data_IF_404748867738
#
_entry.id   IF_404748867738
#
_cell.length_a   1.000
_cell.length_b   1.000
_cell.length_c   1.000
_cell.angle_alpha   90.00
_cell.angle_beta   90.00
_cell.angle_gamma   90.00
#
_symmetry.space_group_name_H-M   'P 1'
#
loop_
_entity.id
_entity.type
_entity.pdbx_description
1 polymer ?
#
# COMPACT_ATOMS: atom_id res chain seq x y z
N UNK A 1 -13.49 19.66 10.18
CA UNK A 1 -14.07 17.89 10.09
C UNK A 1 -14.62 17.15 8.71
N UNK A 2 -15.59 18.70 7.60
CA UNK A 2 -15.84 18.20 6.15
C UNK A 2 -14.43 18.54 5.14
N UNK A 3 -14.05 19.01 5.52
CA UNK A 3 -12.86 18.98 4.37
C UNK A 3 -11.88 17.59 4.53
N UNK A 4 -11.63 17.36 5.67
CA UNK A 4 -10.81 16.09 5.81
C UNK A 4 -11.59 14.55 5.29
N UNK A 5 -12.98 14.57 5.17
CA UNK A 5 -13.98 13.55 4.99
C UNK A 5 -13.92 13.76 3.67
N UNK A 6 -13.63 14.65 2.96
CA UNK A 6 -14.13 14.79 1.04
C UNK A 6 -12.14 14.14 0.33
N UNK A 7 -11.04 13.89 1.06
CA UNK A 7 -10.35 13.60 1.02
C UNK A 7 -10.19 11.82 1.42
N UNK A 8 -10.95 11.63 2.66
CA UNK A 8 -10.73 10.18 2.49
C UNK A 8 -11.86 9.61 1.28
N UNK A 9 -13.15 10.24 1.14
CA UNK A 9 -14.20 9.67 0.27
C UNK A 9 -13.45 9.62 -1.44
N UNK A 10 -12.47 10.65 -1.76
CA UNK A 10 -11.65 10.19 -3.00
C UNK A 10 -11.11 9.22 -3.07
N UNK A 11 -10.09 8.94 -1.44
CA UNK A 11 -9.30 7.31 -1.72
C UNK A 11 -10.74 6.53 -1.73
N UNK A 12 -11.37 6.46 -1.17
CA UNK A 12 -12.80 5.45 -0.93
C UNK A 12 -13.44 5.22 -2.28
N UNK A 13 -13.48 6.15 -3.02
CA UNK A 13 -14.00 6.32 -4.53
C UNK A 13 -12.83 5.65 -5.11
N UNK A 14 -11.76 5.90 -5.36
CA UNK A 14 -10.82 5.18 -5.76
C UNK A 14 -10.44 3.66 -6.00
N UNK A 15 -10.81 3.34 -4.30
CA UNK A 15 -10.42 1.63 -4.37
C UNK A 15 -11.68 1.19 -4.46
N UNK A 16 -13.00 1.86 -4.83
CA UNK A 16 -14.17 1.07 -4.77
C UNK A 16 -14.21 0.93 -6.77
N UNK A 17 -13.56 1.96 -7.40
CA UNK A 17 -13.67 1.68 -8.76
C UNK A 17 -12.69 0.75 -9.36
N UNK A 18 -11.28 0.90 -8.00
CA UNK A 18 -10.05 -0.13 -8.57
C UNK A 18 -10.26 -1.37 -8.34
N UNK A 19 -11.20 -1.83 -7.45
CA UNK A 19 -11.87 -3.40 -6.94
C UNK A 19 -12.74 -3.61 -8.06
N UNK A 20 -13.81 -2.74 -8.64
CA UNK A 20 -14.64 -2.98 -9.89
C UNK A 20 -14.08 -2.85 -11.17
N UNK A 21 -13.03 -2.62 -11.29
CA UNK A 21 -11.90 -2.66 -12.44
C UNK A 21 -11.01 -3.84 -12.33
N UNK A 22 -10.42 -4.24 -11.10
CA UNK A 22 -10.49 -5.35 -10.97
C UNK A 22 -11.20 -6.75 -11.40
N UNK A 23 -12.44 -6.54 -10.66
CA UNK A 23 -13.36 -7.78 -10.80
C UNK A 23 -13.79 -7.40 -12.65
N UNK A 24 -14.08 -6.36 -13.03
CA UNK A 24 -13.95 -6.66 -14.79
C UNK A 24 -12.66 -7.51 -15.35
N UNK A 25 -11.48 -7.01 -15.23
CA UNK A 25 -10.29 -7.94 -15.86
C UNK A 25 -10.10 -9.19 -15.00
N UNK A 26 -10.71 -9.68 -14.24
CA UNK A 26 -10.76 -11.04 -13.66
C UNK A 26 -11.53 -12.14 -14.06
N UNK A 27 -12.52 -11.10 -15.26
CA UNK A 27 -13.52 -11.54 -16.09
C UNK A 27 -14.93 -11.95 -15.31
N UNK A 28 -15.20 -11.27 -14.26
CA UNK A 28 -16.60 -11.19 -13.86
C UNK A 28 -17.42 -10.23 -14.66
N UNK A 29 -18.48 -10.18 -14.67
CA UNK A 29 -19.30 -9.05 -16.19
C UNK A 29 -19.68 -7.93 -15.01
N UNK A 30 -19.11 -7.42 -15.12
CA UNK A 30 -19.55 -5.55 -13.92
C UNK A 30 -19.58 -4.74 -15.24
N UNK A 31 -20.45 -4.13 -14.45
CA UNK A 31 -20.95 -2.81 -15.50
C UNK A 31 -20.44 -1.47 -15.37
N UNK A 32 -19.21 -1.83 -15.66
CA UNK A 32 -18.28 -0.62 -15.58
C UNK A 32 -17.43 -0.72 -16.30
N UNK A 33 -17.68 -0.99 -18.08
CA UNK A 33 -16.95 -1.22 -18.94
C UNK A 33 -16.25 0.41 -19.67
N UNK A 34 -15.00 -0.63 -20.17
CA UNK A 34 -13.80 0.75 -20.30
C UNK A 34 -12.60 0.63 -19.39
N UNK A 35 -13.41 0.28 -18.33
CA UNK A 35 -12.15 1.08 -16.88
C UNK A 35 -11.39 -0.19 -16.34
N UNK A 36 -11.68 -1.63 -17.05
CA UNK A 36 -10.35 -2.87 -16.77
C UNK A 36 -9.17 -2.46 -17.08
N UNK A 37 -8.37 -1.41 -17.89
CA UNK A 37 -7.18 -0.96 -18.27
C UNK A 37 -6.85 -0.29 -16.68
N UNK A 38 -7.74 0.57 -16.42
CA UNK A 38 -7.09 1.73 -14.88
C UNK A 38 -7.57 0.77 -13.92
N UNK A 39 -7.08 -0.39 -13.25
CA UNK A 39 -7.15 -1.34 -12.04
C UNK A 39 -5.98 -0.87 -11.62
N UNK A 40 -4.63 -0.47 -12.30
CA UNK A 40 -3.51 -0.84 -11.38
C UNK A 40 -3.39 0.80 -11.18
N UNK A 41 -4.04 2.11 -11.72
CA UNK A 41 -3.98 3.53 -11.72
C UNK A 41 -4.63 3.85 -10.49
N UNK A 42 -5.96 3.63 -10.04
CA UNK A 42 -6.85 3.81 -9.59
C UNK A 42 -7.04 2.92 -8.20
N UNK A 43 -6.07 1.55 -7.76
CA UNK A 43 -5.53 1.15 -6.50
C UNK A 43 -4.62 1.40 -6.02
N UNK A 44 -3.28 2.06 -6.97
CA UNK A 44 -2.17 2.27 -6.85
C UNK A 44 -2.16 4.36 -6.30
N UNK A 45 -2.57 5.02 -7.88
CA UNK A 45 -2.64 6.23 -7.55
C UNK A 45 -3.54 7.02 -7.06
N UNK A 46 -5.05 6.21 -7.07
CA UNK A 46 -5.87 6.77 -6.77
C UNK A 46 -6.31 6.74 -5.33
N UNK A 47 -6.20 4.90 -4.97
CA UNK A 47 -6.45 4.98 -3.38
C UNK A 47 -5.43 4.97 -2.63
N UNK A 48 -4.06 4.73 -2.90
CA UNK A 48 -3.14 4.12 -1.93
C UNK A 48 -2.42 5.69 -2.22
N UNK A 49 -2.34 6.25 -3.41
CA UNK A 49 -1.44 7.35 -2.79
C UNK A 49 -2.22 8.76 -2.63
N UNK A 50 -3.46 8.97 -2.69
CA UNK A 50 -4.54 9.79 -2.06
C UNK A 50 -4.30 9.18 -0.60
N UNK A 51 -4.10 8.00 -0.27
CA UNK A 51 -4.12 8.53 1.46
C UNK A 51 -3.05 8.51 2.10
N UNK A 52 -1.74 8.08 1.32
CA UNK A 52 -0.42 8.45 1.58
C UNK A 52 -0.47 10.06 1.52
N UNK A 53 -0.50 10.55 0.65
CA UNK A 53 -0.59 11.86 0.41
C UNK A 53 -1.17 12.82 1.44
N UNK A 54 -2.89 12.46 2.04
CA UNK A 54 -3.60 12.80 2.76
C UNK A 54 -3.10 12.86 4.06
N UNK A 55 -2.47 11.41 4.99
CA UNK A 55 -1.92 11.38 6.13
C UNK A 55 -0.67 12.36 5.98
N UNK A 56 0.36 12.32 5.32
CA UNK A 56 1.27 13.29 5.21
C UNK A 56 1.01 15.23 5.37
N UNK A 57 -0.18 15.07 4.37
CA UNK A 57 -0.55 16.66 4.42
C UNK A 57 -1.00 17.17 5.59
N UNK A 58 -1.88 15.98 6.44
CA UNK A 58 -2.45 16.54 7.90
C UNK A 58 -1.05 16.48 8.76
N UNK A 59 0.16 15.49 8.24
CA UNK A 59 1.09 15.76 9.67
C UNK A 59 2.04 16.98 9.16
N UNK A 60 1.96 17.56 8.14
CA UNK A 60 2.91 19.08 7.51
C UNK A 60 1.97 19.96 8.09
N UNK A 61 0.54 20.22 8.49
CA UNK A 61 -0.10 21.49 9.10
C UNK A 61 0.05 22.09 8.02
N UNK A 62 0.35 22.30 6.57
CA UNK A 62 -0.01 23.67 5.67
C UNK A 62 -1.15 23.02 4.76
N UNK A 63 -1.67 24.46 4.08
CA UNK A 63 -2.67 24.49 3.47
C UNK A 63 -2.30 23.80 2.05
N UNK A 64 -1.46 24.51 1.74
CA UNK A 64 -0.48 23.61 -0.03
C UNK A 64 -0.47 22.56 0.10
N UNK A 65 0.08 21.73 1.23
CA UNK A 65 -0.17 20.17 1.39
C UNK A 65 -1.39 19.15 0.85
N UNK A 66 -2.41 20.08 0.99
CA UNK A 66 -3.38 19.52 0.69
C UNK A 66 -3.83 18.94 -0.59
N UNK A 67 -2.87 20.02 -1.91
CA UNK A 67 -2.69 20.00 -2.95
C UNK A 67 -2.38 19.00 -3.77
N UNK A 68 -1.72 17.68 -3.13
CA UNK A 68 -1.06 16.78 -3.22
C UNK A 68 -2.13 15.57 -3.31
N UNK A 69 -2.80 15.07 -2.32
CA UNK A 69 -3.84 14.67 -2.09
C UNK A 69 -5.51 14.81 -2.84
N UNK A 70 -5.58 16.20 -2.97
CA UNK A 70 -6.81 16.79 -3.75
C UNK A 70 -6.23 15.83 -5.51
N UNK A 71 -4.83 16.70 -5.98
CA UNK A 71 -4.77 16.31 -7.78
C UNK A 71 -5.47 14.40 -7.80
N UNK A 72 -4.35 14.10 -6.43
CA UNK A 72 -4.59 12.27 -6.51
C UNK A 72 -5.86 11.96 -6.42
N UNK A 73 -7.11 12.30 -5.83
CA UNK A 73 -8.20 12.13 -5.25
C UNK A 73 -8.97 12.82 -7.13
N UNK A 74 -8.93 13.91 -7.72
CA UNK A 74 -9.43 14.24 -8.99
C UNK A 74 -8.69 12.87 -10.08
N UNK A 75 -7.72 12.74 -10.01
CA UNK A 75 -7.06 11.77 -10.90
C UNK A 75 -7.91 10.63 -10.86
N UNK A 76 -9.07 10.52 -9.56
CA UNK A 76 -9.93 8.95 -10.25
C UNK A 76 -11.38 9.65 -11.00
N UNK A 77 -11.43 10.49 -10.45
CA UNK A 77 -13.01 11.31 -11.55
C UNK A 77 -12.45 11.60 -13.00
N UNK A 78 -11.19 11.88 -13.15
CA UNK A 78 -10.68 12.08 -14.61
C UNK A 78 -10.68 10.63 -15.43
N UNK A 79 -10.88 9.63 -14.74
CA UNK A 79 -10.29 8.11 -15.40
C UNK A 79 -11.52 7.46 -15.58
N UNK A 80 -12.97 8.11 -14.56
CA UNK A 80 -13.78 7.51 -14.53
C UNK A 80 -14.83 8.14 -15.48
N UNK A 81 -14.61 9.13 -16.04
CA UNK A 81 -14.90 10.10 -17.46
C UNK A 81 -14.07 10.23 -18.28
N UNK A 82 -13.63 8.91 -18.72
CA UNK A 82 -12.65 8.71 -19.52
C UNK A 82 -11.44 9.35 -19.78
N UNK A 83 -11.10 10.53 -18.80
CA UNK A 83 -10.25 11.40 -19.52
C UNK A 83 -8.36 10.92 -18.89
N UNK A 84 -8.50 9.66 -19.21
CA UNK A 84 -7.11 9.07 -19.32
C UNK A 84 -5.84 9.91 -19.26
N UNK A 85 -5.55 10.64 -19.85
CA UNK A 85 -4.71 11.63 -20.27
C UNK A 85 -4.77 12.77 -18.82
N UNK A 86 -5.82 13.40 -18.21
CA UNK A 86 -5.92 14.43 -17.12
C UNK A 86 -5.71 13.23 -16.07
N UNK A 87 -6.41 12.09 -15.58
CA UNK A 87 -5.60 11.47 -14.74
C UNK A 87 -4.09 11.11 -14.47
N UNK A 88 -3.88 10.68 -15.60
CA UNK A 88 -2.14 10.58 -15.71
C UNK A 88 -1.26 12.05 -14.89
N UNK A 89 -1.95 13.06 -15.70
CA UNK A 89 -0.87 14.16 -15.14
C UNK A 89 -1.29 14.69 -13.98
N UNK A 90 -2.67 14.37 -13.11
CA UNK A 90 -3.16 14.79 -12.49
C UNK A 90 -1.89 13.98 -11.23
N UNK A 91 -2.03 12.58 -11.54
CA UNK A 91 -0.77 11.90 -10.61
C UNK A 91 -0.02 12.04 -10.77
N UNK A 92 0.59 12.39 -11.84
CA UNK A 92 2.30 13.11 -11.99
C UNK A 92 2.08 14.43 -10.67
N UNK A 93 1.27 15.47 -10.87
CA UNK A 93 1.41 16.68 -9.84
C UNK A 93 1.09 16.23 -8.72
N UNK A 94 0.48 14.86 -8.35
CA UNK A 94 0.32 14.12 -7.02
C UNK A 94 1.22 13.93 -6.78
N UNK A 95 2.18 13.14 -6.85
CA UNK A 95 3.43 12.60 -6.92
C UNK A 95 4.13 14.17 -6.80
N UNK A 96 4.85 14.82 -7.43
CA UNK A 96 4.87 16.15 -7.49
C UNK A 96 5.00 16.51 -6.10
N UNK A 97 3.54 16.78 -5.62
CA UNK A 97 3.21 17.06 -4.65
C UNK A 97 3.53 16.70 -3.06
N UNK A 98 3.57 15.35 -3.54
CA UNK A 98 4.44 14.40 -2.16
C UNK A 98 5.98 14.18 -1.81
N UNK A 99 6.56 14.43 -3.02
CA UNK A 99 8.01 15.15 -3.10
C UNK A 99 8.07 16.55 -2.34
N UNK A 100 7.52 17.12 -2.55
CA UNK A 100 7.64 18.58 -2.19
C UNK A 100 7.36 18.66 -0.68
N UNK A 101 6.11 17.68 -0.18
CA UNK A 101 6.01 17.77 1.28
C UNK A 101 7.21 16.93 2.02
N UNK A 102 7.86 15.56 1.31
CA UNK A 102 8.49 15.32 2.19
C UNK A 102 9.88 16.34 2.19
N UNK A 103 10.51 16.90 1.37
CA UNK A 103 11.35 17.48 0.95
C UNK A 103 11.46 18.73 2.55
N UNK A 104 10.34 19.12 2.44
CA UNK A 104 9.54 20.37 3.46
C UNK A 104 9.94 19.39 4.83
N UNK A 105 9.64 18.08 5.10
CA UNK A 105 9.06 17.33 6.37
C UNK A 105 10.37 17.23 6.86
N UNK A 106 11.99 16.92 5.70
CA UNK A 106 13.32 16.25 5.70
C UNK A 106 14.63 17.44 6.26
N UNK A 107 14.12 18.85 5.71
CA UNK A 107 14.57 20.16 5.94
C UNK A 107 14.37 20.28 7.33
N UNK A 108 12.98 19.85 8.09
CA UNK A 108 12.47 20.39 9.03
C UNK A 108 13.08 19.47 10.49
N UNK A 109 13.47 17.99 9.83
CA UNK A 109 13.28 17.19 11.27
C UNK A 109 14.51 16.36 11.23
N UNK A 110 15.15 16.70 9.75
CA UNK A 110 16.76 15.83 9.39
C UNK A 110 16.59 14.57 9.72
N UNK A 111 15.38 13.55 9.66
CA UNK A 111 15.78 12.04 10.21
C UNK A 111 16.00 10.90 8.72
N UNK A 112 16.67 10.49 9.00
CA UNK A 112 16.89 9.40 7.69
C UNK A 112 15.77 9.03 7.15
N UNK A 113 14.66 8.73 8.21
CA UNK A 113 13.57 7.83 7.76
C UNK A 113 12.42 8.73 6.57
N UNK A 114 12.94 10.10 6.96
CA UNK A 114 12.24 11.19 6.31
C UNK A 114 12.66 10.77 4.55
N UNK A 115 13.75 10.76 4.82
CA UNK A 115 14.76 10.44 3.29
C UNK A 115 14.14 9.37 2.37
N UNK A 116 13.99 8.03 3.11
CA UNK A 116 13.54 7.03 2.83
C UNK A 116 12.45 7.11 1.64
N UNK A 117 11.51 7.80 2.75
CA UNK A 117 10.01 7.82 2.12
C UNK A 117 10.12 8.72 0.90
N UNK A 118 11.00 10.18 0.95
CA UNK A 118 11.35 10.97 -0.17
C UNK A 118 11.66 10.12 -1.50
N UNK A 119 12.67 9.48 -1.33
CA UNK A 119 12.90 8.19 -2.28
C UNK A 119 12.07 7.91 -3.01
N UNK A 120 11.25 7.01 -2.31
CA UNK A 120 9.91 6.62 -2.58
C UNK A 120 8.79 7.27 -3.05
N UNK A 121 8.60 8.85 -2.52
CA UNK A 121 7.87 9.62 -3.51
C UNK A 121 8.96 10.00 -4.88
N UNK A 122 10.03 9.96 -5.13
CA UNK A 122 10.22 10.34 -6.54
C UNK A 122 10.24 8.84 -7.00
N UNK A 123 10.08 7.78 -6.36
CA UNK A 123 9.71 6.54 -7.40
C UNK A 123 8.80 6.78 -8.04
N UNK A 124 7.51 6.82 -7.52
CA UNK A 124 6.56 7.22 -7.48
C UNK A 124 6.25 8.29 -9.04
N UNK A 125 6.55 9.43 -8.64
CA UNK A 125 6.78 10.32 -9.83
C UNK A 125 7.58 9.63 -11.04
N UNK A 126 8.22 9.05 -10.96
CA UNK A 126 9.37 8.42 -12.27
C UNK A 126 8.37 7.92 -12.77
N UNK A 127 7.46 6.81 -11.85
CA UNK A 127 6.65 5.52 -12.36
C UNK A 127 5.52 6.26 -13.17
N UNK A 128 4.65 7.29 -12.62
CA UNK A 128 3.77 7.85 -12.89
C UNK A 128 4.25 8.77 -14.36
N UNK A 129 5.60 9.23 -14.93
CA UNK A 129 5.82 10.09 -16.06
C UNK A 129 5.95 9.25 -16.96
N UNK A 130 6.63 8.02 -16.65
CA UNK A 130 7.07 6.50 -17.63
C UNK A 130 5.78 6.00 -17.99
N UNK A 131 4.07 5.71 -17.12
CA UNK A 131 3.37 5.54 -17.41
C UNK A 131 2.85 6.26 -18.50
N UNK A 132 2.78 7.85 -18.17
CA UNK A 132 1.68 8.46 -19.14
C UNK A 132 2.83 8.61 -20.69
N UNK A 133 4.41 8.40 -20.68
CA UNK A 133 5.08 8.54 -21.89
C UNK A 133 5.03 6.92 -22.54
N UNK A 134 4.42 5.78 -21.57
CA UNK A 134 4.93 4.42 -22.23
C UNK A 134 3.56 3.90 -23.08
N UNK A 135 2.37 4.19 -21.64
CA UNK A 135 1.05 3.99 -21.22
C UNK A 135 1.26 2.01 -21.44
N UNK A 136 2.21 1.86 -20.60
CA UNK A 136 2.70 -0.11 -20.77
C UNK A 136 2.49 0.05 -19.40
N UNK A 137 1.72 -0.74 -18.41
CA UNK A 137 1.87 -1.34 -16.95
C UNK A 137 3.18 -1.76 -16.36
N UNK A 138 3.94 -2.85 -17.16
CA UNK A 138 4.62 -3.85 -16.85
C UNK A 138 6.21 -2.98 -16.75
N UNK A 139 6.44 -1.70 -17.44
CA UNK A 139 7.33 -1.03 -17.46
C UNK A 139 7.26 -0.27 -15.76
N UNK A 140 6.34 -0.31 -15.36
CA UNK A 140 5.93 0.70 -13.86
C UNK A 140 6.09 0.33 -12.85
N UNK A 141 5.72 -0.61 -12.88
CA UNK A 141 5.30 -1.27 -11.39
C UNK A 141 6.70 -1.02 -10.79
N UNK A 142 7.57 -1.63 -11.46
CA UNK A 142 9.10 -1.45 -10.25
C UNK A 142 9.23 -0.35 -9.59
N UNK A 143 8.61 0.84 -10.11
CA UNK A 143 8.78 2.15 -9.68
C UNK A 143 8.12 2.13 -8.43
N UNK A 144 6.52 1.57 -8.79
CA UNK A 144 5.05 1.66 -8.37
C UNK A 144 5.45 0.57 -6.66
N UNK A 145 6.50 -0.52 -7.11
CA UNK A 145 6.28 -1.34 -6.22
C UNK A 145 7.44 -0.80 -5.06
N UNK A 146 8.77 -0.25 -5.62
CA UNK A 146 9.65 0.50 -4.37
C UNK A 146 9.12 1.97 -3.78
N UNK A 147 8.37 2.73 -4.68
CA UNK A 147 7.50 3.32 -3.96
C UNK A 147 6.95 3.55 -2.44
N UNK A 148 5.99 2.13 -2.77
CA UNK A 148 5.64 1.40 -1.63
C UNK A 148 6.26 1.03 -0.66
N UNK A 149 7.45 0.24 -1.29
CA UNK A 149 8.51 -0.61 -0.28
C UNK A 149 9.09 0.66 0.40
N UNK A 150 9.89 1.54 -0.26
CA UNK A 150 10.65 2.77 0.80
C UNK A 150 9.70 3.89 1.21
N UNK A 151 7.73 3.79 1.59
CA UNK A 151 7.37 4.61 2.04
C UNK A 151 7.13 3.56 3.60
N UNK A 152 6.72 2.00 3.09
CA UNK A 152 6.64 1.67 4.67
C UNK A 152 7.70 1.08 5.01
N UNK A 153 8.81 1.34 4.64
CA UNK A 153 9.99 0.62 5.28
C UNK A 153 10.30 2.20 6.34
N UNK A 154 9.90 2.86 5.40
CA UNK A 154 10.37 4.56 6.46
C UNK A 154 9.66 4.94 7.67
N UNK A 155 8.22 4.64 7.24
CA UNK A 155 6.93 5.07 8.03
C UNK A 155 7.67 3.61 9.14
N UNK A 156 7.46 2.57 9.61
CA UNK A 156 8.28 1.39 10.06
C UNK A 156 9.27 1.97 11.05
N UNK A 157 10.73 2.44 10.55
CA UNK A 157 11.15 3.08 10.90
C UNK A 157 11.48 4.02 11.97
N UNK A 158 10.26 5.29 11.45
CA UNK A 158 9.55 6.52 12.32
C UNK A 158 8.87 6.24 13.33
N UNK A 159 8.21 4.93 13.53
CA UNK A 159 7.62 4.20 14.50
C UNK A 159 8.07 3.50 15.61
N UNK A 160 9.70 2.65 15.17
CA UNK A 160 10.25 1.73 15.47
C UNK A 160 11.61 3.04 16.21
N UNK A 161 11.44 4.47 16.30
CA UNK A 161 12.86 5.22 16.27
C UNK A 161 13.15 5.02 17.57
N UNK A 162 12.61 4.73 18.78
CA UNK A 162 12.83 4.36 20.10
C UNK A 162 13.69 2.57 20.10
N UNK A 163 13.60 1.87 19.34
CA UNK A 163 13.91 0.56 19.43
C UNK A 163 15.77 1.05 19.05
N UNK A 164 16.19 0.10 20.21
CA UNK A 164 17.59 0.42 19.72
C UNK A 164 18.27 -0.52 19.01
N UNK A 165 18.12 -0.24 17.26
CA UNK A 165 18.61 -1.20 16.97
C UNK A 165 20.33 -0.75 16.64
N UNK A 166 21.19 -2.07 16.17
CA UNK A 166 22.82 -1.76 16.02
C UNK A 166 22.81 -1.47 14.75
N UNK A 167 24.03 -0.70 14.84
CA UNK A 167 24.59 -0.06 13.46
C UNK A 167 24.39 -0.62 12.93
N UNK A 168 24.97 -1.55 12.43
CA UNK A 168 25.45 -2.97 11.22
C UNK A 168 24.04 -3.13 10.76
N UNK A 169 22.45 -3.44 11.56
CA UNK A 169 21.32 -3.66 11.14
C UNK A 169 20.89 -2.23 9.94
N UNK A 170 20.84 -0.85 10.58
CA UNK A 170 21.35 -0.35 10.07
C UNK A 170 21.59 -0.16 8.72
N UNK A 171 22.88 -0.66 8.78
CA UNK A 171 23.65 -0.52 7.23
C UNK A 171 23.57 -1.48 5.99
N UNK A 172 22.53 -2.84 6.55
CA UNK A 172 22.33 -3.96 6.07
C UNK A 172 20.92 -3.78 5.91
N UNK A 173 20.05 -2.92 6.40
CA UNK A 173 18.80 -2.03 6.06
C UNK A 173 18.81 -1.42 4.48
N UNK A 174 19.46 -0.32 4.36
CA UNK A 174 20.32 0.40 3.28
C UNK A 174 20.98 -0.53 2.62
N UNK A 175 21.47 -1.12 2.66
CA UNK A 175 22.25 -1.86 1.89
C UNK A 175 21.23 -2.36 0.89
N UNK A 176 20.49 -3.66 1.16
CA UNK A 176 18.95 -3.92 0.90
C UNK A 176 18.32 -3.02 0.14
N UNK A 177 17.80 -2.02 0.51
CA UNK A 177 17.01 -1.04 -0.21
C UNK A 177 18.02 -0.48 -1.55
N UNK A 178 19.30 -0.47 -1.91
CA UNK A 178 20.03 -0.08 -2.25
C UNK A 178 20.02 -1.45 -3.48
N UNK A 179 20.14 -2.32 -2.97
CA UNK A 179 20.20 -3.55 -4.20
C UNK A 179 18.35 -3.88 -4.61
N UNK A 180 17.61 -3.51 -4.23
CA UNK A 180 16.15 -3.28 -4.64
C UNK A 180 16.44 -2.75 -6.09
N UNK A 181 16.76 -1.24 -5.31
CA UNK A 181 16.18 -0.42 -6.13
C UNK A 181 17.21 -0.16 -7.82
N UNK A 182 18.46 -0.69 -7.27
CA UNK A 182 19.41 -1.03 -8.46
C UNK A 182 18.80 -2.25 -9.37
N UNK A 183 18.32 -3.19 -8.46
CA UNK A 183 17.94 -4.38 -9.25
C UNK A 183 16.54 -3.78 -10.23
N UNK A 184 15.80 -2.35 -9.79
CA UNK A 184 14.60 -2.01 -10.91
C UNK A 184 15.48 -1.55 -11.85
N UNK A 185 16.66 -0.89 -11.73
CA UNK A 185 17.38 -0.18 -12.92
C UNK A 185 17.87 -0.77 -13.97
N UNK A 186 17.90 -2.24 -13.87
CA UNK A 186 18.78 -3.00 -14.34
C UNK A 186 17.25 -4.07 -15.13
N UNK A 187 17.38 -4.54 -16.79
CA UNK A 187 16.40 -4.85 -17.32
C UNK A 187 16.15 -6.13 -16.53
N UNK A 188 14.55 -6.11 -16.74
CA UNK A 188 13.99 -6.88 -16.13
C UNK A 188 14.08 -8.34 -16.19
N UNK A 189 13.89 -9.02 -17.67
CA UNK A 189 14.62 -9.89 -18.40
C UNK A 189 15.85 -10.81 -18.14
N UNK A 190 16.99 -9.57 -17.58
CA UNK A 190 18.16 -10.05 -17.46
C UNK A 190 18.93 -10.07 -15.91
N UNK A 191 19.38 -9.66 -15.06
CA UNK A 191 20.28 -9.79 -13.83
C UNK A 191 18.81 -8.94 -13.04
N UNK A 192 18.48 -8.05 -13.70
CA UNK A 192 17.49 -7.15 -12.55
C UNK A 192 16.88 -7.43 -11.51
N UNK A 193 15.84 -8.54 -12.22
CA UNK A 193 14.65 -9.32 -11.60
C UNK A 193 15.32 -10.37 -10.42
N UNK A 194 16.35 -10.92 -10.58
CA UNK A 194 17.08 -11.29 -9.08
C UNK A 194 17.76 -10.41 -8.72
N UNK A 195 18.17 -9.03 -8.56
CA UNK A 195 18.61 -8.84 -7.82
C UNK A 195 17.84 -7.70 -7.31
N UNK A 196 16.81 -7.46 -7.60
CA UNK A 196 15.45 -6.68 -6.78
C UNK A 196 14.99 -7.89 -6.43
N UNK A 197 14.81 -9.09 -6.46
CA UNK A 197 14.32 -10.01 -5.99
C UNK A 197 14.81 -10.82 -4.59
N UNK A 198 16.50 -10.35 -4.60
CA UNK A 198 17.24 -10.69 -3.53
C UNK A 198 16.89 -9.62 -2.69
N UNK A 199 17.01 -7.98 -3.05
CA UNK A 199 16.90 -7.41 -1.91
C UNK A 199 15.30 -7.21 -1.40
N UNK A 200 14.26 -7.50 -2.03
CA UNK A 200 13.03 -7.38 -1.23
C UNK A 200 13.07 -8.91 -0.44
N UNK A 201 13.13 -10.04 -0.60
CA UNK A 201 13.70 -10.86 0.31
C UNK A 201 14.31 -10.86 1.49
N UNK A 202 14.90 -10.22 1.31
CA UNK A 202 16.57 -9.72 2.18
C UNK A 202 15.52 -9.00 3.15
N UNK A 203 15.13 -8.21 2.57
CA UNK A 203 14.07 -6.56 3.33
C UNK A 203 13.16 -7.29 4.01
N UNK A 204 12.20 -8.18 3.77
CA UNK A 204 11.47 -9.01 4.77
C UNK A 204 11.71 -9.88 5.65
N UNK A 205 13.20 -10.49 5.60
CA UNK A 205 13.76 -11.12 6.71
C UNK A 205 14.18 -10.56 7.54
N UNK A 206 14.69 -8.57 7.17
CA UNK A 206 15.41 -8.03 7.78
C UNK A 206 13.90 -7.36 8.93
N UNK A 207 13.03 -7.16 8.00
CA UNK A 207 11.54 -7.11 8.96
C UNK A 207 11.30 -7.72 9.97
N UNK A 208 11.15 -9.03 9.25
CA UNK A 208 10.82 -10.22 10.11
C UNK A 208 11.60 -10.06 11.86
N UNK A 209 13.45 -9.78 11.41
CA UNK A 209 14.20 -10.09 12.56
C UNK A 209 14.35 -8.40 13.43
N UNK A 210 13.70 -7.78 12.88
CA UNK A 210 14.46 -6.09 13.59
C UNK A 210 13.26 -4.97 13.84
N UNK A 211 12.00 -5.45 13.20
CA UNK A 211 11.19 -4.52 13.51
C UNK A 211 10.12 -4.78 14.71
N UNK A 212 9.52 -3.64 15.63
CA UNK A 212 8.34 -3.75 16.49
C UNK A 212 7.57 -5.24 16.54
N UNK A 213 7.72 -5.40 15.50
CA UNK A 213 6.67 -6.81 14.93
C UNK A 213 6.56 -8.13 16.30
N UNK A 214 7.55 -8.74 16.00
CA UNK A 214 8.08 -9.48 17.18
C UNK A 214 7.83 -9.23 18.90
N UNK A 215 8.27 -7.69 19.38
CA UNK A 215 7.41 -7.19 20.16
C UNK A 215 6.24 -7.06 20.51
N UNK A 216 5.30 -6.46 19.67
CA UNK A 216 3.87 -6.81 19.69
C UNK A 216 2.92 -8.14 19.81
N UNK A 217 3.77 -9.02 19.39
CA UNK A 217 3.53 -10.52 19.09
C UNK A 217 3.23 -11.15 21.13
N UNK A 218 3.86 -10.60 21.94
CA UNK A 218 4.19 -10.86 23.19
C UNK A 218 3.20 -9.82 23.28
N UNK A 219 2.34 -9.19 23.37
CA UNK A 219 1.38 -7.36 23.91
C UNK A 219 0.23 -8.41 23.87
N UNK A 220 -1.12 -8.49 24.44
CA UNK A 220 -2.23 -8.26 24.35
C UNK A 220 -3.23 -7.36 23.59
N UNK A 221 -4.30 -7.72 23.08
CA UNK A 221 -5.15 -6.82 22.47
C UNK A 221 -4.53 -6.60 21.03
N UNK A 222 -5.15 -5.70 20.90
CA UNK A 222 -5.00 -4.64 19.49
C UNK A 222 -3.16 -4.73 19.23
N UNK A 223 -2.07 -4.62 20.07
CA UNK A 223 -1.40 -5.09 20.28
C UNK A 223 -0.73 -5.90 19.38
N UNK A 224 -1.15 -7.32 20.09
CA UNK A 224 -1.41 -8.87 19.28
C UNK A 224 -1.78 -8.86 17.81
N UNK A 225 -2.61 -8.53 17.97
CA UNK A 225 -3.09 -7.95 16.25
C UNK A 225 -2.56 -7.14 15.30
N UNK A 226 -2.07 -6.47 15.85
CA UNK A 226 -1.31 -5.51 15.01
C UNK A 226 0.53 -6.16 14.70
N UNK A 227 0.92 -6.61 15.38
CA UNK A 227 1.91 -7.93 15.42
C UNK A 227 1.72 -8.66 14.42
N UNK A 228 0.70 -9.82 14.84
CA UNK A 228 0.44 -10.68 13.62
C UNK A 228 0.57 -10.26 12.01
N UNK A 229 -0.57 -9.14 12.24
CA UNK A 229 -0.60 -8.80 10.92
C UNK A 229 0.82 -8.26 9.95
N UNK A 230 1.16 -7.81 11.08
CA UNK A 230 2.63 -7.17 10.31
C UNK A 230 3.54 -8.45 9.85
N UNK A 231 3.24 -9.32 11.29
CA UNK A 231 4.21 -10.80 10.43
C UNK A 231 3.80 -11.34 9.19
N UNK A 232 2.88 -11.47 8.95
CA UNK A 232 1.84 -11.67 7.61
C UNK A 232 2.53 -10.95 7.08
N UNK A 233 2.22 -9.74 6.67
CA UNK A 233 2.79 -8.73 5.62
C UNK A 233 3.98 -9.25 5.42
N UNK A 234 4.86 -9.54 5.93
CA UNK A 234 6.47 -9.61 6.45
C UNK A 234 6.52 -10.84 5.07
N UNK A 235 5.45 -12.25 5.58
CA UNK A 235 5.71 -12.96 4.54
C UNK A 235 5.37 -13.13 3.47
N UNK A 236 4.52 -12.32 3.09
CA UNK A 236 3.98 -12.12 1.82
C UNK A 236 5.14 -11.09 0.80
N UNK A 237 5.54 -10.14 1.87
CA UNK A 237 6.69 -9.42 0.82
C UNK A 237 7.91 -10.48 0.92
N UNK A 238 8.35 -11.54 1.45
CA UNK A 238 9.27 -12.67 1.16
C UNK A 238 8.49 -13.79 -0.01
N UNK A 239 7.56 -13.96 0.37
CA UNK A 239 6.83 -14.58 -0.59
C UNK A 239 6.68 -14.03 -2.23
N UNK A 240 6.75 -12.35 -2.49
CA UNK A 240 6.63 -11.98 -3.53
C UNK A 240 7.89 -11.71 -3.99
N UNK A 241 9.58 -11.36 -3.31
CA UNK A 241 10.78 -12.08 -3.80
C UNK A 241 10.61 -13.63 -4.41
N UNK A 242 10.30 -14.55 -3.58
CA UNK A 242 10.27 -15.86 -4.34
C UNK A 242 9.73 -15.52 -5.33
N UNK A 243 8.34 -14.90 -5.65
CA UNK A 243 7.77 -15.33 -6.84
C UNK A 243 8.54 -14.46 -7.79
N UNK A 244 9.13 -13.49 -7.59
CA UNK A 244 10.40 -12.92 -8.49
C UNK A 244 10.98 -13.61 -9.53
N UNK A 245 11.52 -14.62 -8.36
CA UNK A 245 12.51 -15.35 -8.57
C UNK A 245 11.67 -16.68 -9.45
N UNK A 246 10.94 -17.40 -9.15
CA UNK A 246 10.60 -18.65 -9.43
C UNK A 246 9.44 -18.74 -10.43
N UNK A 247 8.85 -17.83 -10.52
CA UNK A 247 7.27 -17.44 -11.51
C UNK A 247 7.37 -16.75 -12.52
N UNK A 248 8.52 -17.17 -13.45
CA UNK A 248 8.84 -16.68 -14.70
C UNK A 248 8.21 -16.55 -15.97
N UNK A 249 7.13 -17.90 -16.01
CA UNK A 249 6.25 -17.65 -16.89
C UNK A 249 4.73 -18.21 -16.88
N UNK A 250 3.96 -18.39 -17.40
CA UNK A 250 2.21 -18.66 -17.28
C UNK A 250 1.57 -17.83 -17.38
N UNK A 251 0.54 -17.38 -17.81
CA UNK A 251 -0.67 -16.63 -17.90
C UNK A 251 -1.05 -15.47 -16.99
N UNK A 252 -0.91 -16.26 -15.16
CA UNK A 252 -0.95 -15.45 -14.54
C UNK A 252 -0.05 -15.04 -13.26
N UNK A 253 1.51 -15.76 -13.91
CA UNK A 253 2.50 -15.05 -13.32
C UNK A 253 2.99 -13.78 -12.93
N UNK A 254 2.42 -12.89 -13.49
CA UNK A 254 2.30 -11.65 -13.41
C UNK A 254 1.50 -11.10 -12.28
N UNK A 255 0.41 -11.74 -12.38
CA UNK A 255 -0.67 -11.16 -11.65
C UNK A 255 -0.57 -11.99 -9.65
N UNK A 256 0.21 -13.11 -9.94
CA UNK A 256 0.96 -13.51 -8.33
C UNK A 256 1.95 -12.28 -7.89
N UNK A 257 2.78 -12.43 -8.93
CA UNK A 257 3.93 -11.31 -8.78
C UNK A 257 3.19 -10.20 -7.93
N UNK A 258 2.40 -9.36 -8.50
CA UNK A 258 1.43 -7.79 -8.13
C UNK A 258 0.52 -7.72 -6.66
N UNK A 259 -0.37 -9.43 -6.50
CA UNK A 259 -0.89 -9.37 -5.85
C UNK A 259 -0.42 -10.39 -4.50
N UNK A 260 0.49 -11.17 -4.40
CA UNK A 260 1.31 -11.10 -3.30
C UNK A 260 2.49 -10.21 -2.67
N UNK A 261 2.47 -9.08 -3.31
CA UNK A 261 2.85 -8.07 -2.92
C UNK A 261 2.25 -6.97 -2.58
N UNK A 262 0.49 -6.41 -3.59
CA UNK A 262 0.13 -5.63 -3.19
C UNK A 262 -0.83 -5.50 -2.12
N UNK A 263 -1.44 -7.11 -2.46
CA UNK A 263 -2.55 -7.80 -1.33
C UNK A 263 -1.85 -8.14 -0.11
N UNK A 264 -1.10 -9.01 -0.38
CA UNK A 264 -0.32 -10.13 0.46
C UNK A 264 0.06 -8.93 1.75
N UNK A 265 1.52 -8.02 0.82
CA UNK A 265 2.15 -7.16 2.17
C UNK A 265 1.41 -6.24 1.84
N UNK A 266 0.85 -5.31 1.36
CA UNK A 266 0.50 -3.34 1.16
C UNK A 266 -0.63 -3.93 1.86
N UNK A 267 -1.78 -4.06 1.72
CA UNK A 267 -2.86 -4.04 2.02
C UNK A 267 -3.24 -4.74 3.51
N UNK A 268 -2.33 -5.68 3.86
CA UNK A 268 -2.04 -6.23 4.90
C UNK A 268 -1.58 -5.66 5.99
N UNK A 269 -1.04 -4.33 5.77
CA UNK A 269 -0.01 -3.41 6.39
C UNK A 269 -1.12 -2.01 6.70
N UNK A 270 -2.62 -1.97 6.02
CA UNK A 270 -3.19 -1.37 6.14
C UNK A 270 -4.50 -2.20 7.03
N UNK A 271 -4.28 -3.05 7.39
CA UNK A 271 -5.01 -4.06 8.20
C UNK A 271 -4.55 -4.09 9.80
N UNK A 272 -2.99 -3.99 9.48
CA UNK A 272 -2.35 -3.88 10.68
C UNK A 272 -2.58 -2.24 11.38
N UNK A 273 -2.36 -1.30 10.61
CA UNK A 273 -2.69 0.31 11.17
C UNK A 273 -3.57 0.28 11.13
N UNK A 274 -4.27 0.06 10.31
CA UNK A 274 -6.28 0.60 10.45
C UNK A 274 -7.04 1.00 11.69
N UNK A 275 -6.54 0.32 12.56
CA UNK A 275 -7.26 0.76 13.53
C UNK A 275 -6.14 1.96 14.84
N UNK A 276 -5.13 2.59 13.78
CA UNK A 276 -4.29 3.39 14.83
C UNK A 276 -4.33 4.54 13.73
N UNK A 277 -4.45 4.44 12.22
CA UNK A 277 -4.15 5.72 11.74
C UNK A 277 -5.54 6.01 11.20
N UNK A 278 -6.99 5.17 11.06
CA UNK A 278 -8.27 6.08 10.86
C UNK A 278 -8.55 6.68 11.52
N UNK A 279 -8.42 6.57 13.12
CA UNK A 279 -8.67 7.80 14.16
C UNK A 279 -8.41 9.13 13.84
N UNK A 280 -6.84 9.28 13.31
CA UNK A 280 -6.04 10.55 13.38
C UNK A 280 -6.34 10.90 12.62
N UNK A 281 -6.75 10.27 11.21
CA UNK A 281 -7.12 10.83 9.85
C UNK A 281 -8.80 11.36 9.94
N UNK A 282 -9.35 10.79 10.79
CA UNK A 282 -10.75 11.43 11.08
C UNK A 282 -10.79 12.51 12.37
N UNK A 283 -9.70 13.07 12.96
CA UNK A 283 -9.36 13.43 14.39
C UNK A 283 -9.87 13.01 15.51
N UNK A 284 -9.94 12.03 15.16
CA UNK A 284 -11.13 11.30 16.56
C UNK A 284 -9.52 10.67 17.93
N UNK A 285 -9.50 10.77 18.64
CA UNK A 285 -8.74 10.30 19.79
C UNK A 285 -9.45 8.69 19.73
N UNK A 286 -8.43 7.80 20.50
CA UNK A 286 -8.57 6.18 20.97
C UNK A 286 -8.59 5.37 19.90
N UNK A 287 -8.09 4.36 20.32
CA UNK A 287 -7.95 2.85 19.66
C UNK A 287 -9.05 2.18 19.03
N UNK A 288 -9.36 1.77 18.29
CA UNK A 288 -10.97 1.14 17.47
C UNK A 288 -10.03 -0.15 17.28
N UNK A 289 -9.90 -1.02 18.71
CA UNK A 289 -10.10 -2.41 17.98
C UNK A 289 -11.15 -3.42 18.29
N UNK A 290 -11.74 -3.91 17.61
CA UNK A 290 -12.99 -5.17 17.91
C UNK A 290 -12.39 -6.61 17.65
N UNK A 291 -13.24 -7.51 18.17
CA UNK A 291 -12.93 -9.12 17.51
C UNK A 291 -12.97 -9.33 16.55
N UNK A 292 -13.85 -8.15 15.35
CA UNK A 292 -14.23 -8.53 14.29
C UNK A 292 -13.31 -8.64 13.42
N UNK A 293 -12.49 -7.86 13.58
CA UNK A 293 -11.07 -7.42 12.87
C UNK A 293 -10.59 -8.53 12.92
N UNK A 294 -10.29 -9.64 14.08
CA UNK A 294 -9.80 -10.81 13.43
C UNK A 294 -10.28 -11.68 12.34
N UNK A 295 -11.96 -11.66 11.95
CA UNK A 295 -12.57 -12.21 11.26
C UNK A 295 -12.18 -11.40 9.58
N UNK A 296 -12.14 -10.47 9.73
CA UNK A 296 -11.42 -9.77 8.38
C UNK A 296 -9.57 -10.17 7.67
N UNK A 297 -8.99 -10.05 9.09
CA UNK A 297 -8.02 -10.28 8.72
C UNK A 297 -7.46 -11.94 8.44
N UNK A 298 -8.52 -12.95 8.76
CA UNK A 298 -8.11 -14.15 8.49
C UNK A 298 -8.48 -14.65 7.70
N UNK A 299 -10.21 -14.17 7.05
CA UNK A 299 -10.62 -14.14 5.58
C UNK A 299 -10.12 -13.63 4.95
N UNK A 300 -9.35 -12.33 4.79
CA UNK A 300 -8.73 -12.04 4.14
C UNK A 300 -7.09 -12.34 3.48
N UNK A 301 -6.70 -12.90 4.62
CA UNK A 301 -5.21 -13.16 4.37
C UNK A 301 -5.40 -15.04 3.73
N UNK A 302 -6.42 -15.76 3.94
CA UNK A 302 -7.10 -16.93 3.43
C UNK A 302 -7.29 -16.45 1.90
N UNK A 303 -8.06 -15.61 1.28
CA UNK A 303 -8.54 -15.61 0.38
C UNK A 303 -7.27 -14.75 -0.34
N UNK A 304 -6.41 -14.02 0.02
CA UNK A 304 -5.12 -14.15 -0.95
C UNK A 304 -4.24 -15.16 -0.54
N UNK A 305 -4.27 -16.03 -0.07
CA UNK A 305 -3.53 -17.68 -0.40
C UNK A 305 -4.20 -18.35 -1.23
N UNK A 306 -5.54 -18.56 -1.42
CA UNK A 306 -6.23 -18.97 -2.42
C UNK A 306 -5.64 -18.66 -3.57
N UNK A 307 -5.81 -16.80 -3.71
CA UNK A 307 -5.87 -16.09 -4.73
C UNK A 307 -4.37 -16.98 -5.46
N UNK A 308 -3.02 -16.39 -5.08
CA UNK A 308 -1.82 -16.72 -5.05
C UNK A 308 -1.95 -18.10 -5.99
N UNK A 309 -2.42 -19.37 -5.12
CA UNK A 309 -2.53 -20.45 -5.31
C UNK A 309 -3.36 -20.88 -6.70
N UNK A 310 -4.17 -20.19 -7.10
CA UNK A 310 -4.95 -20.09 -8.32
C UNK A 310 -4.24 -19.43 -9.15
N UNK A 311 -3.74 -18.25 -9.51
CA UNK A 311 -2.45 -18.03 -10.29
C UNK A 311 -1.77 -18.70 -10.33
N UNK A 312 -1.06 -19.54 -9.52
CA UNK A 312 0.45 -20.70 -10.04
C UNK A 312 -0.09 -21.80 -10.20
N UNK A 313 -1.37 -22.13 -10.10
CA UNK A 313 -2.05 -23.17 -10.81
C UNK A 313 -2.70 -23.05 -12.04
N UNK A 314 -3.29 -22.03 -12.26
CA UNK A 314 -3.57 -21.66 -13.57
C UNK A 314 -4.99 -21.96 -13.77
N UNK A 315 -5.87 -21.78 -12.12
CA UNK A 315 -6.83 -22.00 -11.83
C UNK A 315 -8.05 -20.90 -11.91
N UNK A 316 -9.02 -20.87 -13.40
CA UNK A 316 -9.41 -19.51 -13.43
C UNK A 316 -10.76 -19.16 -12.57
N UNK A 317 -11.16 -20.59 -12.65
CA UNK A 317 -12.36 -20.31 -11.27
C UNK A 317 -12.48 -20.08 -10.05
N UNK A 318 -11.10 -20.49 -9.39
CA UNK A 318 -10.91 -20.35 -8.37
C UNK A 318 -10.04 -18.78 -7.75
N UNK A 319 -9.52 -18.59 -9.30
CA UNK A 319 -8.66 -17.12 -9.22
C UNK A 319 -10.08 -16.24 -9.27
N UNK A 320 -10.95 -16.24 -9.93
CA UNK A 320 -12.30 -15.52 -10.09
C UNK A 320 -13.25 -15.05 -8.74
N UNK A 321 -13.46 -16.34 -8.12
CA UNK A 321 -14.09 -16.13 -6.79
C UNK A 321 -12.95 -15.47 -5.41
N UNK A 322 -11.78 -16.33 -5.44
CA UNK A 322 -10.48 -15.64 -4.34
C UNK A 322 -10.57 -14.06 -4.52
N UNK A 323 -10.58 -13.35 -6.04
CA UNK A 323 -10.81 -12.40 -6.12
C UNK A 323 -11.66 -11.26 -5.90
N UNK A 324 -13.26 -12.08 -6.08
CA UNK A 324 -14.54 -11.63 -5.49
C UNK A 324 -14.17 -11.33 -4.01
N UNK A 325 -13.91 -12.36 -3.01
CA UNK A 325 -13.54 -12.15 -1.80
C UNK A 325 -12.75 -11.43 -1.40
N UNK A 326 -11.14 -11.15 -1.93
CA UNK A 326 -10.74 -10.01 -1.63
C UNK A 326 -11.13 -8.81 -1.55
N UNK A 327 -11.69 -8.19 -2.58
CA UNK A 327 -12.55 -6.81 -2.94
C UNK A 327 -13.55 -6.47 -1.74
N UNK A 328 -14.34 -7.96 -1.59
CA UNK A 328 -15.38 -7.64 -0.63
C UNK A 328 -14.47 -7.78 0.91
N UNK A 329 -14.07 -8.44 1.23
CA UNK A 329 -13.57 -8.23 2.43
C UNK A 329 -12.90 -6.75 3.05
N UNK A 330 -12.03 -6.29 1.79
CA UNK A 330 -11.22 -4.89 2.04
C UNK A 330 -12.49 -3.75 2.27
N UNK A 331 -13.52 -4.00 1.70
CA UNK A 331 -14.52 -2.88 1.44
C UNK A 331 -15.56 -3.08 3.35
N UNK A 332 -15.95 -4.39 3.69
CA UNK A 332 -16.67 -4.59 4.80
C UNK A 332 -14.91 -4.67 6.16
N UNK A 333 -14.07 -4.62 5.83
CA UNK A 333 -13.10 -3.97 6.84
C UNK A 333 -13.38 -2.53 6.60
N UNK A 334 -12.92 -1.96 5.67
CA UNK A 334 -13.32 -0.38 5.89
C UNK A 334 -14.69 0.21 6.50
N UNK A 335 -15.56 -0.62 6.19
CA UNK A 335 -16.89 -0.12 6.97
C UNK A 335 -17.15 -0.75 7.88
N UNK A 336 -16.43 -1.32 8.82
CA UNK A 336 -16.17 -1.72 9.83
C UNK A 336 -15.54 -0.70 10.78
N UNK A 337 -13.96 0.03 9.90
CA UNK A 337 -13.20 0.66 11.00
C UNK A 337 -13.92 1.76 10.99
N UNK A 338 -14.61 2.67 9.91
CA UNK A 338 -15.42 3.41 9.93
C UNK A 338 -16.84 3.31 11.08
N UNK A 339 -17.44 2.14 10.88
CA UNK A 339 -18.35 2.08 12.31
C UNK A 339 -17.57 2.60 13.44
N UNK A 340 -16.60 1.24 13.78
CA UNK A 340 -16.11 1.61 15.08
C UNK A 340 -15.35 2.99 15.21
N UNK A 341 -14.70 3.68 14.21
CA UNK A 341 -14.02 5.29 14.79
C UNK A 341 -15.88 5.85 15.38
N UNK A 342 -17.16 5.80 14.24
CA UNK A 342 -17.98 6.32 14.85
C UNK A 342 -18.48 6.01 15.96
N UNK A 343 -18.38 4.88 16.75
CA UNK A 343 -19.21 4.57 18.28
C UNK A 343 -18.36 4.50 18.84
N UNK A 344 -16.56 4.86 19.12
CA UNK A 344 -15.79 5.03 19.58
C UNK A 344 -15.76 6.26 20.27
N UNK A 345 -16.79 7.18 19.43
CA UNK A 345 -17.40 8.69 19.82
C UNK A 345 -18.38 8.38 21.27
N UNK A 346 -18.84 7.41 21.51
CA UNK A 346 -19.60 7.52 22.52
C UNK A 346 -19.41 6.87 23.68
N UNK A 347 -18.60 5.72 23.35
CA UNK A 347 -17.57 5.06 24.30
C UNK A 347 -16.56 6.02 25.34
N UNK A 348 -16.35 7.37 24.81
CA UNK A 348 -14.72 8.42 25.15
C UNK A 348 -15.95 8.96 26.15
N UNK A 349 -17.50 8.84 26.53
CA UNK A 349 -17.98 9.80 27.44
C UNK A 349 -18.84 9.18 28.69
N UNK A 350 -18.04 7.84 28.72
CA UNK A 350 -18.59 7.13 29.79
C UNK A 350 -17.22 6.64 30.07
N UNK A 351 -16.27 7.38 31.46
CA UNK A 351 -15.87 6.82 32.46
C UNK A 351 -15.02 7.92 32.59
N UNK A 352 -15.24 9.01 33.70
CA UNK A 352 -15.09 9.12 34.77
C UNK A 352 -14.92 8.13 36.10
#
# INVERSE_FOLDING_TARGET
MTKRIAFILFAVIGLVFGLLSGWLRIGWDIPVYGMAGFHGVLMLGGFLGSLICFEKAVATKKNWAFFAPASSGLSVLAFLFNQAALGYLLQIVASIGLVFIYIFLANRSKENYTLLMLIGAMCWLAGNVLLFQTHFYPTVFPWWIAFILFTIVGERLELSRFLPLKKWSKYLLVGLLMVTLIGFMLPYHGMGRTVAASGIAGLALWLLRFDLARILLKKKGHYLYTGVCLTLDYVWLFASGLCMIFVNSGAFAFDALLHSYFLGFVISMIFAHGPIIFPSLLNKTGRCFHSILWLCMVVFQASVAVRIFADLQEIPLLRKWAGMINGLIILVFLVTMFVLVQKGRTLGQSRN
#
